data_IF_557346365277
#
_entry.id   IF_557346365277
#
_cell.length_a   1.000
_cell.length_b   1.000
_cell.length_c   1.000
_cell.angle_alpha   90.00
_cell.angle_beta   90.00
_cell.angle_gamma   90.00
#
_symmetry.space_group_name_H-M   'P 1'
#
loop_
_entity.id
_entity.type
_entity.pdbx_description
1 polymer ?
#
# COMPACT_ATOMS: atom_id res chain seq x y z
N UNK A 1 11.30 146.13 55.12
CA UNK A 1 13.32 145.73 55.34
C UNK A 1 13.64 145.71 54.21
N UNK A 2 14.44 146.44 53.79
CA UNK A 2 15.54 146.32 52.85
C UNK A 2 15.28 146.41 51.28
N UNK A 3 15.86 147.42 50.88
CA UNK A 3 16.27 147.99 49.41
C UNK A 3 15.10 147.77 48.14
N UNK A 4 14.78 149.06 47.71
CA UNK A 4 15.43 150.23 47.37
C UNK A 4 15.94 150.02 45.54
N UNK A 5 15.46 151.13 44.72
CA UNK A 5 16.28 151.67 43.57
C UNK A 5 16.30 150.40 42.37
N UNK A 6 15.80 151.03 40.78
CA UNK A 6 15.61 152.19 40.63
C UNK A 6 14.86 152.25 39.06
N UNK A 7 14.13 153.19 39.54
CA UNK A 7 13.50 153.85 37.66
C UNK A 7 14.60 155.13 37.70
N UNK A 8 15.08 155.37 36.84
CA UNK A 8 15.33 156.66 35.93
C UNK A 8 17.00 156.41 34.73
N UNK A 9 16.58 156.88 34.14
CA UNK A 9 16.66 158.52 33.12
C UNK A 9 15.96 158.36 31.76
N UNK A 10 14.94 159.12 31.32
CA UNK A 10 15.44 160.37 30.73
C UNK A 10 16.38 160.24 29.00
N UNK A 11 15.99 160.21 28.39
CA UNK A 11 15.50 161.83 27.45
C UNK A 11 16.14 163.23 27.80
N UNK A 12 16.75 163.95 26.77
CA UNK A 12 17.00 165.34 25.79
C UNK A 12 17.97 165.94 27.15
N UNK A 13 19.09 166.50 25.49
CA UNK A 13 19.56 167.78 26.26
C UNK A 13 21.15 167.86 26.08
N UNK A 14 21.28 168.68 25.02
CA UNK A 14 22.90 168.84 24.49
C UNK A 14 22.96 170.46 25.84
N UNK A 15 24.19 170.86 25.90
CA UNK A 15 24.61 171.20 26.86
C UNK A 15 24.38 173.11 27.12
N UNK A 16 24.70 174.28 27.65
CA UNK A 16 25.22 174.20 28.32
C UNK A 16 24.87 174.94 29.90
N UNK A 17 26.27 175.13 31.05
CA UNK A 17 26.67 175.81 32.48
C UNK A 17 25.23 176.49 33.03
N UNK A 18 25.39 176.39 34.13
CA UNK A 18 25.76 177.22 35.55
C UNK A 18 24.69 178.05 35.70
N UNK A 19 24.43 178.27 37.05
CA UNK A 19 23.90 179.39 37.50
C UNK A 19 22.56 179.78 38.21
N UNK A 20 21.89 179.60 39.30
CA UNK A 20 21.61 180.40 40.43
C UNK A 20 20.21 180.32 40.63
N UNK A 21 19.58 179.60 41.88
CA UNK A 21 18.21 180.49 42.43
C UNK A 21 17.14 180.78 41.77
N UNK A 22 16.27 180.55 41.91
CA UNK A 22 15.08 181.63 43.02
C UNK A 22 13.95 180.30 43.13
N UNK A 23 13.41 179.64 43.86
CA UNK A 23 11.89 179.66 44.51
C UNK A 23 11.21 179.88 44.18
N UNK A 24 9.97 179.54 44.09
CA UNK A 24 8.51 180.26 44.22
C UNK A 24 7.85 179.03 44.18
N UNK A 25 7.44 178.01 45.35
CA UNK A 25 6.56 178.38 46.03
C UNK A 25 5.19 179.01 45.78
N UNK A 26 4.20 178.44 45.17
CA UNK A 26 2.58 179.43 45.80
C UNK A 26 2.57 178.72 47.38
N UNK A 27 2.76 179.81 48.03
CA UNK A 27 1.83 179.90 49.27
C UNK A 27 0.49 180.28 49.20
N UNK A 28 -0.57 179.32 49.13
CA UNK A 28 -1.35 180.18 49.49
C UNK A 28 -1.81 180.86 50.66
N UNK A 29 -1.86 182.69 50.38
CA UNK A 29 -1.87 183.17 51.51
C UNK A 29 -2.99 183.21 52.51
N UNK A 30 -2.61 182.47 53.67
CA UNK A 30 -3.74 181.91 54.41
C UNK A 30 -3.56 183.63 55.41
N UNK A 31 -4.88 184.06 55.05
CA UNK A 31 -5.04 185.53 55.88
C UNK A 31 -5.36 185.49 57.19
N UNK A 32 -4.45 185.66 57.82
CA UNK A 32 -4.34 184.89 59.12
C UNK A 32 -5.55 185.61 60.13
N UNK A 33 -6.14 186.96 59.74
CA UNK A 33 -6.90 187.70 60.57
C UNK A 33 -8.73 187.56 60.20
N UNK A 34 -8.61 186.41 59.42
CA UNK A 34 -9.98 186.45 58.43
C UNK A 34 -10.32 184.77 58.60
N UNK A 35 -11.29 184.08 59.19
CA UNK A 35 -11.71 182.70 59.15
C UNK A 35 -12.37 182.97 57.49
N UNK A 36 -11.53 181.37 57.07
CA UNK A 36 -12.28 180.62 56.54
C UNK A 36 -13.14 180.05 55.89
N UNK A 37 -14.26 180.56 56.92
CA UNK A 37 -15.90 179.73 57.20
C UNK A 37 -16.19 181.73 56.83
N UNK A 38 -15.83 182.56 57.26
CA UNK A 38 -16.34 183.98 57.11
C UNK A 38 -16.89 184.15 55.89
N UNK A 39 -17.94 184.74 55.18
CA UNK A 39 -18.77 184.72 53.97
C UNK A 39 -18.04 185.72 53.28
N UNK A 40 -17.25 186.44 53.77
CA UNK A 40 -16.18 187.17 52.74
C UNK A 40 -15.11 186.75 52.37
N UNK A 41 -14.26 185.73 52.74
CA UNK A 41 -13.22 185.11 53.11
C UNK A 41 -13.10 184.75 51.32
N UNK A 42 -14.14 183.80 50.91
CA UNK A 42 -13.79 183.71 49.92
C UNK A 42 -13.72 184.88 48.58
N UNK A 43 -14.24 185.89 49.14
CA UNK A 43 -14.12 187.31 47.76
C UNK A 43 -12.82 187.91 48.07
N UNK A 44 -12.43 187.89 49.05
CA UNK A 44 -11.26 188.84 49.90
C UNK A 44 -9.99 187.58 49.17
N UNK A 45 -9.87 186.56 49.97
CA UNK A 45 -8.94 185.92 49.22
C UNK A 45 -8.57 185.26 47.99
N UNK A 46 -9.99 185.53 46.91
CA UNK A 46 -10.00 185.76 45.76
C UNK A 46 -8.86 186.91 45.14
N UNK A 47 -9.45 188.26 45.55
CA UNK A 47 -8.60 189.07 45.54
C UNK A 47 -7.45 189.52 45.74
N UNK A 48 -6.99 188.81 46.76
CA UNK A 48 -5.76 188.56 47.41
C UNK A 48 -4.71 187.77 46.49
N UNK A 49 -5.74 186.73 46.11
CA UNK A 49 -4.86 185.75 45.71
C UNK A 49 -4.48 186.14 44.26
N UNK A 50 -5.35 186.93 43.01
CA UNK A 50 -5.30 187.50 42.20
C UNK A 50 -4.65 188.93 42.26
N UNK A 51 -4.45 189.33 42.94
CA UNK A 51 -3.02 189.96 43.66
C UNK A 51 -3.57 191.26 43.05
N UNK A 52 -4.63 191.81 43.44
CA UNK A 52 -5.64 192.99 42.68
C UNK A 52 -6.09 193.69 44.08
N UNK A 53 -6.06 193.20 45.26
CA UNK A 53 -5.56 194.04 46.58
C UNK A 53 -4.25 192.97 47.93
N UNK A 54 -3.84 193.79 48.42
CA UNK A 54 -2.60 193.33 49.07
C UNK A 54 -2.84 193.16 50.49
N UNK A 55 -2.25 191.90 51.24
CA UNK A 55 -2.49 192.32 52.55
C UNK A 55 -1.23 192.65 53.19
N UNK A 56 -1.22 193.21 54.74
CA UNK A 56 0.20 193.62 55.09
C UNK A 56 1.30 192.71 55.54
N UNK A 57 2.08 193.18 55.95
CA UNK A 57 3.45 192.93 56.35
C UNK A 57 3.02 191.29 57.20
N UNK A 58 1.90 191.22 57.73
CA UNK A 58 2.19 189.97 58.89
C UNK A 58 1.13 189.20 58.17
N UNK A 59 0.74 189.20 56.94
CA UNK A 59 -0.59 188.55 56.10
C UNK A 59 -2.02 188.61 56.79
N UNK A 60 -1.76 189.98 57.87
CA UNK A 60 -3.80 190.07 57.99
C UNK A 60 -4.13 191.28 56.66
N UNK A 61 -5.13 191.11 56.80
CA UNK A 61 -5.86 191.90 55.23
C UNK A 61 -6.68 192.98 55.78
N UNK A 62 -6.81 193.16 57.22
CA UNK A 62 -7.65 194.22 57.48
C UNK A 62 -8.48 194.79 57.36
N UNK A 63 -9.98 194.24 57.30
CA UNK A 63 -10.87 194.52 56.76
C UNK A 63 -11.44 196.04 57.29
N UNK A 64 -11.21 196.59 58.45
CA UNK A 64 -11.35 198.17 59.01
C UNK A 64 -10.53 199.03 58.64
N UNK A 65 -9.51 199.14 57.53
CA UNK A 65 -8.71 200.18 57.14
C UNK A 65 -9.12 200.90 56.61
N UNK A 66 -8.82 201.83 56.69
CA UNK A 66 -8.84 203.19 55.81
C UNK A 66 -8.36 203.09 54.21
N UNK A 67 -9.24 203.17 53.12
CA UNK A 67 -9.09 203.00 52.20
C UNK A 67 -8.51 204.10 51.44
N UNK A 68 -8.12 204.82 50.66
CA UNK A 68 -7.49 205.93 49.67
C UNK A 68 -8.04 206.06 48.36
N UNK A 69 -8.76 207.00 47.95
CA UNK A 69 -9.06 207.10 46.55
C UNK A 69 -7.90 206.49 45.48
N UNK A 70 -6.30 206.81 45.63
CA UNK A 70 -5.17 206.17 45.02
C UNK A 70 -5.69 204.70 45.36
N UNK A 71 -5.75 204.48 46.26
CA UNK A 71 -5.40 202.37 46.65
C UNK A 71 -6.78 201.54 45.68
N UNK A 72 -8.02 202.54 45.80
CA UNK A 72 -8.99 201.83 44.95
C UNK A 72 -8.95 202.07 43.28
N UNK A 73 -8.17 202.85 42.28
CA UNK A 73 -7.78 203.33 41.62
C UNK A 73 -6.72 202.01 41.36
N UNK A 74 -5.76 202.49 42.18
CA UNK A 74 -4.79 201.15 41.39
C UNK A 74 -5.70 199.57 41.56
N UNK A 75 -6.70 199.29 42.54
CA UNK A 75 -7.25 198.06 42.10
C UNK A 75 -8.07 197.96 41.07
N UNK A 76 -8.89 198.90 40.78
CA UNK A 76 -9.63 199.05 39.42
C UNK A 76 -8.87 199.40 38.40
N UNK A 77 -7.41 199.71 38.29
CA UNK A 77 -6.71 199.67 37.13
C UNK A 77 -6.61 198.43 36.60
N UNK A 78 -6.13 197.19 37.86
CA UNK A 78 -5.16 196.24 37.77
C UNK A 78 -6.69 195.31 37.56
N UNK A 79 -8.00 195.53 37.58
CA UNK A 79 -9.07 194.95 37.60
C UNK A 79 -8.92 195.38 35.69
N UNK A 80 -9.26 196.68 35.39
CA UNK A 80 -9.41 196.67 33.78
C UNK A 80 -7.82 196.00 32.55
N UNK A 81 -6.59 196.26 33.43
CA UNK A 81 -5.53 195.34 32.88
C UNK A 81 -5.47 194.18 32.84
N UNK A 82 -5.86 193.40 33.73
CA UNK A 82 -6.07 192.11 34.39
C UNK A 82 -7.10 191.16 33.03
N UNK A 83 -8.34 191.80 33.30
CA UNK A 83 -9.48 191.23 32.24
C UNK A 83 -9.44 192.14 31.09
N UNK A 84 -8.43 192.86 30.54
CA UNK A 84 -8.36 194.28 29.25
C UNK A 84 -9.71 193.97 28.84
N UNK A 85 -10.32 194.71 29.07
CA UNK A 85 -11.93 194.99 29.17
C UNK A 85 -11.96 196.37 27.88
N UNK A 86 -11.05 196.33 27.40
CA UNK A 86 -11.69 198.23 26.33
C UNK A 86 -11.66 197.93 25.04
N UNK A 87 -11.30 196.07 24.66
CA UNK A 87 -11.70 196.06 23.10
C UNK A 87 -12.77 195.34 22.55
N UNK A 88 -13.82 195.20 23.09
CA UNK A 88 -15.01 194.89 22.89
C UNK A 88 -16.34 195.53 22.13
N UNK A 89 -16.23 196.21 21.10
CA UNK A 89 -16.88 196.91 19.82
C UNK A 89 -16.15 196.94 18.82
N UNK A 90 -16.49 196.15 17.71
CA UNK A 90 -16.80 196.08 16.26
C UNK A 90 -15.44 194.78 16.16
N UNK A 91 -15.88 194.37 15.00
CA UNK A 91 -15.49 193.57 13.96
C UNK A 91 -15.01 191.84 14.23
N UNK A 92 -15.42 191.31 12.86
CA UNK A 92 -15.23 189.42 12.67
C UNK A 92 -14.42 189.23 13.18
N UNK A 93 -14.79 188.25 14.47
CA UNK A 93 -13.29 187.93 14.91
C UNK A 93 -13.06 186.30 15.05
N UNK A 94 -11.68 186.38 14.88
CA UNK A 94 -10.90 184.86 14.46
C UNK A 94 -11.05 183.46 14.45
N UNK A 95 -12.05 183.37 15.37
CA UNK A 95 -12.67 181.88 15.21
C UNK A 95 -13.48 181.77 14.04
N UNK A 96 -13.97 182.45 13.39
CA UNK A 96 -14.92 181.92 11.85
C UNK A 96 -13.78 181.35 11.03
N UNK A 97 -12.58 182.82 10.92
CA UNK A 97 -11.25 181.89 9.80
C UNK A 97 -11.14 180.90 10.25
N UNK A 98 -10.71 180.51 11.60
CA UNK A 98 -10.17 179.16 11.73
C UNK A 98 -11.11 177.86 11.71
N UNK A 99 -12.80 178.38 12.05
CA UNK A 99 -13.70 177.48 11.99
C UNK A 99 -13.52 176.84 10.10
N UNK A 100 -13.19 177.86 9.27
CA UNK A 100 -13.11 177.84 7.64
C UNK A 100 -11.87 177.22 7.47
N UNK A 101 -10.77 177.52 8.09
CA UNK A 101 -9.62 176.83 7.76
C UNK A 101 -9.38 175.52 8.67
N UNK A 102 -10.26 175.37 9.41
CA UNK A 102 -10.45 173.63 9.92
C UNK A 102 -11.38 172.77 9.06
N UNK A 103 -12.50 173.65 8.08
CA UNK A 103 -13.23 172.47 7.59
C UNK A 103 -12.48 172.03 6.28
N UNK A 104 -11.90 173.35 5.58
CA UNK A 104 -10.30 173.33 3.96
C UNK A 104 -9.60 172.32 4.69
N UNK A 105 -9.05 172.13 5.70
CA UNK A 105 -7.57 171.24 6.67
C UNK A 105 -8.79 169.90 6.26
N UNK A 106 -9.80 169.56 7.20
CA UNK A 106 -10.78 168.20 7.29
C UNK A 106 -10.64 167.99 5.87
N UNK A 107 -11.86 168.62 4.90
CA UNK A 107 -12.16 168.09 3.73
C UNK A 107 -10.61 167.52 2.85
N UNK A 108 -9.38 168.19 3.18
CA UNK A 108 -8.31 167.96 2.64
C UNK A 108 -7.75 166.25 3.64
N UNK A 109 -7.75 166.49 4.46
CA UNK A 109 -7.43 165.27 5.11
C UNK A 109 -8.34 163.94 4.72
N UNK A 110 -9.61 164.54 4.65
CA UNK A 110 -10.87 163.70 4.24
C UNK A 110 -10.54 162.95 2.41
N UNK A 111 -9.94 164.12 1.95
CA UNK A 111 -9.31 163.43 0.48
C UNK A 111 -7.90 163.13 0.37
N UNK A 112 -7.73 162.73 1.29
CA UNK A 112 -6.30 162.24 1.34
C UNK A 112 -6.26 161.33 2.40
N UNK A 113 -7.34 160.89 2.65
CA UNK A 113 -7.14 159.17 3.35
C UNK A 113 -6.49 158.41 2.30
N UNK A 114 -5.31 157.67 2.42
CA UNK A 114 -5.29 157.00 1.23
C UNK A 114 -5.86 155.92 0.95
N UNK A 115 -6.04 155.43 -0.37
CA UNK A 115 -6.57 154.49 -0.91
C UNK A 115 -5.89 153.11 -0.36
N UNK A 116 -4.93 153.39 0.13
CA UNK A 116 -3.88 152.19 1.06
C UNK A 116 -4.98 151.56 1.99
N UNK A 117 -6.18 152.28 2.66
CA UNK A 117 -6.32 151.65 4.10
C UNK A 117 -7.84 150.86 3.25
N UNK A 118 -8.74 151.53 2.47
CA UNK A 118 -9.24 150.03 1.62
C UNK A 118 -8.64 149.02 0.95
N UNK A 119 -7.50 148.92 0.64
CA UNK A 119 -6.52 147.78 0.22
C UNK A 119 -5.80 146.97 1.43
N UNK A 120 -5.68 147.31 2.37
CA UNK A 120 -5.37 146.43 3.75
C UNK A 120 -6.79 145.38 3.83
N UNK A 121 -8.23 146.32 4.02
CA UNK A 121 -9.18 145.59 4.58
C UNK A 121 -9.38 144.66 3.56
N UNK A 122 -9.35 144.46 2.11
CA UNK A 122 -9.53 143.52 0.77
C UNK A 122 -8.35 142.62 0.70
N UNK A 123 -7.09 142.92 1.44
CA UNK A 123 -6.21 141.97 1.80
C UNK A 123 -6.14 141.09 3.08
N UNK A 124 -6.91 141.65 4.24
CA UNK A 124 -7.05 141.06 4.77
C UNK A 124 -8.10 140.11 4.90
N UNK A 125 -9.43 140.38 4.04
CA UNK A 125 -10.49 139.39 3.35
C UNK A 125 -9.90 137.83 2.37
N UNK A 126 -8.81 138.68 1.72
CA UNK A 126 -7.95 137.29 0.87
C UNK A 126 -7.37 136.77 2.06
N UNK A 127 -6.53 136.97 2.74
CA UNK A 127 -6.27 136.62 3.44
C UNK A 127 -6.84 135.22 4.37
N UNK A 128 -8.25 135.40 4.93
CA UNK A 128 -9.19 135.04 5.98
C UNK A 128 -9.63 134.10 4.74
N UNK A 129 -9.74 134.55 3.71
CA UNK A 129 -10.47 133.10 2.44
C UNK A 129 -9.33 132.43 2.62
N UNK A 130 -7.92 132.11 2.64
CA UNK A 130 -7.15 131.77 1.98
C UNK A 130 -6.78 130.63 3.37
N UNK A 131 -7.27 131.16 4.52
CA UNK A 131 -6.88 131.04 5.73
C UNK A 131 -8.13 129.82 5.97
N UNK A 132 -8.88 130.30 5.61
CA UNK A 132 -10.47 129.00 5.45
C UNK A 132 -10.10 128.18 4.59
N UNK A 133 -9.96 128.29 3.48
CA UNK A 133 -9.48 126.96 2.57
C UNK A 133 -8.60 126.62 3.13
N UNK A 134 -7.41 126.40 4.02
CA UNK A 134 -5.82 125.87 4.06
C UNK A 134 -6.87 125.11 5.29
N UNK A 135 -7.47 125.56 6.49
CA UNK A 135 -7.85 124.88 7.80
C UNK A 135 -9.02 124.09 6.98
N UNK A 136 -10.01 123.94 5.99
CA UNK A 136 -10.56 122.98 5.26
C UNK A 136 -9.95 122.01 4.70
N UNK A 137 -8.52 122.44 4.36
CA UNK A 137 -7.48 121.58 3.57
C UNK A 137 -7.14 120.53 5.07
N UNK A 138 -6.30 121.10 5.93
CA UNK A 138 -6.29 120.48 6.97
C UNK A 138 -7.21 119.76 7.69
N UNK A 139 -8.26 119.67 7.75
CA UNK A 139 -9.65 119.55 8.20
C UNK A 139 -10.02 118.17 7.62
N UNK A 140 -9.77 118.03 6.24
CA UNK A 140 -9.54 117.16 5.56
C UNK A 140 -8.41 116.09 5.89
N UNK A 141 -7.15 116.35 5.93
CA UNK A 141 -6.36 115.74 6.00
C UNK A 141 -6.21 115.18 7.43
N UNK A 142 -6.78 115.83 8.40
CA UNK A 142 -6.73 115.07 9.89
C UNK A 142 -8.11 114.07 9.62
N UNK A 143 -9.02 114.07 8.69
CA UNK A 143 -9.86 112.76 8.62
C UNK A 143 -9.41 112.08 7.78
N UNK A 144 -9.21 112.50 6.98
CA UNK A 144 -8.48 111.05 6.39
C UNK A 144 -7.22 110.17 6.66
N UNK A 145 -6.66 110.91 8.16
CA UNK A 145 -5.28 110.52 8.67
C UNK A 145 -6.48 109.39 10.00
N UNK A 146 -7.34 109.67 10.48
CA UNK A 146 -8.13 109.17 11.66
C UNK A 146 -8.69 108.00 10.81
N UNK A 147 -9.62 107.84 9.25
CA UNK A 147 -9.52 106.86 8.61
C UNK A 147 -8.46 105.71 8.33
N UNK A 148 -7.52 106.11 7.93
CA UNK A 148 -6.03 105.40 7.88
C UNK A 148 -5.71 104.87 9.49
N UNK A 149 -6.12 105.67 10.12
CA UNK A 149 -5.24 105.23 11.67
C UNK A 149 -6.28 104.06 12.48
N UNK A 150 -7.81 104.08 11.82
CA UNK A 150 -8.64 102.73 11.67
C UNK A 150 -8.19 101.53 11.00
N UNK A 151 -7.75 102.20 9.73
CA UNK A 151 -7.09 100.52 9.39
C UNK A 151 -5.88 100.08 9.67
N UNK A 152 -5.36 100.88 10.46
CA UNK A 152 -4.31 100.01 11.01
C UNK A 152 -4.55 99.25 12.15
N UNK A 153 -5.77 98.83 12.54
CA UNK A 153 -6.56 97.78 13.32
C UNK A 153 -6.93 97.01 12.81
N UNK A 154 -7.21 96.79 11.65
CA UNK A 154 -7.34 95.42 10.32
C UNK A 154 -5.84 94.97 10.17
N UNK A 155 -4.84 96.05 9.94
CA UNK A 155 -3.18 95.27 9.99
C UNK A 155 -3.48 94.88 11.14
N UNK A 156 -3.34 95.23 11.96
CA UNK A 156 -3.39 94.54 13.79
C UNK A 156 -4.27 92.81 14.18
N UNK A 157 -4.89 92.78 13.18
CA UNK A 157 -6.10 91.82 12.94
C UNK A 157 -5.72 90.79 12.16
N UNK A 158 -5.10 91.07 11.16
CA UNK A 158 -4.62 90.16 10.00
C UNK A 158 -3.20 90.05 10.46
N UNK A 159 -2.17 90.73 11.28
CA UNK A 159 -1.02 90.12 11.77
C UNK A 159 -1.22 89.08 12.89
N UNK A 160 -2.20 89.43 13.60
CA UNK A 160 -2.77 88.21 14.44
C UNK A 160 -3.63 86.71 14.23
N UNK A 161 -3.68 87.03 12.89
CA UNK A 161 -4.41 85.37 12.06
C UNK A 161 -3.17 85.14 11.75
N UNK A 162 -2.33 85.73 10.80
CA UNK A 162 -0.93 85.44 10.24
C UNK A 162 -0.18 84.55 11.06
N UNK A 163 -0.56 85.22 12.63
CA UNK A 163 1.14 84.51 13.49
C UNK A 163 0.34 83.44 14.04
N UNK A 164 -1.63 83.13 14.53
CA UNK A 164 -1.82 81.66 14.25
C UNK A 164 -1.34 81.17 13.31
N UNK A 165 -1.90 81.30 12.07
CA UNK A 165 -1.95 80.48 10.99
C UNK A 165 -0.41 79.61 10.93
N UNK A 166 0.94 80.80 11.46
CA UNK A 166 2.05 80.17 11.32
C UNK A 166 2.33 79.36 12.13
N UNK A 167 1.58 79.11 12.98
CA UNK A 167 1.97 78.21 14.96
C UNK A 167 1.32 77.28 14.30
N UNK A 168 0.34 77.10 13.53
CA UNK A 168 -0.81 75.75 12.89
C UNK A 168 0.23 75.09 11.91
N UNK A 169 1.19 75.83 11.13
CA UNK A 169 1.54 75.45 10.19
C UNK A 169 2.80 74.93 11.27
N UNK A 170 3.71 75.53 11.61
CA UNK A 170 4.47 75.26 12.23
C UNK A 170 4.28 73.45 13.21
N UNK A 171 3.24 73.94 13.96
CA UNK A 171 3.27 72.39 14.32
C UNK A 171 2.73 70.87 13.31
N UNK A 172 1.98 71.54 12.04
CA UNK A 172 1.88 70.73 10.92
C UNK A 172 3.14 70.07 10.14
N UNK A 173 4.05 71.04 10.15
CA UNK A 173 5.44 70.87 9.78
C UNK A 173 6.21 69.76 11.02
N UNK A 174 6.15 69.24 12.22
CA UNK A 174 6.75 69.01 13.08
C UNK A 174 5.98 68.01 13.18
N UNK A 175 5.07 67.72 12.82
CA UNK A 175 4.05 66.13 12.86
C UNK A 175 3.88 65.72 11.96
N UNK A 176 4.62 66.31 10.14
CA UNK A 176 5.18 65.74 9.26
C UNK A 176 6.71 64.86 9.35
N UNK A 177 7.93 65.54 10.23
CA UNK A 177 9.02 65.58 10.27
C UNK A 177 8.78 64.06 11.47
N UNK A 178 8.08 64.09 12.36
CA UNK A 178 8.07 63.07 13.07
C UNK A 178 7.20 61.65 12.36
N UNK A 179 6.25 61.86 11.22
CA UNK A 179 5.90 61.12 10.53
C UNK A 179 6.90 60.27 9.19
N UNK A 180 8.34 61.44 9.00
CA UNK A 180 8.77 60.79 8.13
C UNK A 180 10.01 60.35 8.69
N UNK A 181 10.56 60.25 10.26
CA UNK A 181 11.05 59.72 10.22
C UNK A 181 11.08 58.64 11.09
N UNK A 182 9.53 58.18 11.87
CA UNK A 182 8.89 56.77 11.70
C UNK A 182 8.94 56.20 10.64
N UNK A 183 8.62 56.78 9.15
CA UNK A 183 8.93 56.41 8.02
C UNK A 183 10.27 56.06 7.56
N UNK A 184 11.02 56.83 8.06
CA UNK A 184 12.56 56.09 7.49
C UNK A 184 13.29 55.03 8.60
N UNK A 185 12.51 55.10 9.39
CA UNK A 185 13.12 54.02 10.54
C UNK A 185 12.31 52.54 9.64
N UNK A 186 12.35 52.18 8.48
CA UNK A 186 11.35 51.43 7.79
C UNK A 186 12.62 49.99 8.46
N UNK A 187 11.74 49.19 9.33
CA UNK A 187 12.07 47.91 9.09
C UNK A 187 12.96 47.20 8.33
N UNK A 188 14.53 46.59 9.25
CA UNK A 188 15.24 46.22 7.84
C UNK A 188 14.94 44.56 7.88
N UNK A 189 14.49 44.52 6.88
CA UNK A 189 13.95 43.02 5.89
C UNK A 189 14.96 41.93 5.91
N UNK A 190 16.22 42.83 5.68
CA UNK A 190 17.58 41.69 5.58
C UNK A 190 17.95 40.80 6.48
N UNK A 191 16.74 40.70 7.58
CA UNK A 191 17.38 39.80 8.66
C UNK A 191 16.38 38.44 8.34
N UNK A 192 15.05 39.10 7.93
CA UNK A 192 13.26 38.13 7.38
C UNK A 192 14.69 37.31 6.43
N UNK A 193 14.87 38.14 4.79
CA UNK A 193 15.30 37.56 3.85
C UNK A 193 16.30 36.53 3.61
N UNK A 194 17.52 36.78 4.97
CA UNK A 194 18.54 35.81 5.43
C UNK A 194 18.04 34.39 5.83
N UNK A 195 16.55 34.51 6.78
CA UNK A 195 15.91 33.44 7.44
C UNK A 195 15.21 32.69 6.07
N UNK A 196 14.78 33.54 5.43
CA UNK A 196 14.29 32.97 4.15
C UNK A 196 15.01 31.85 3.17
N UNK A 197 16.01 32.49 3.41
CA UNK A 197 17.21 32.20 2.09
C UNK A 197 17.88 30.59 2.55
N UNK A 198 18.42 31.03 3.92
CA UNK A 198 18.41 29.77 4.71
C UNK A 198 17.17 28.83 4.55
N UNK A 199 15.80 29.07 4.89
CA UNK A 199 15.33 27.99 5.09
C UNK A 199 14.73 27.12 3.29
N UNK A 200 15.22 27.81 2.33
CA UNK A 200 14.68 27.19 1.48
C UNK A 200 16.07 26.76 0.98
N UNK A 201 17.08 27.01 1.39
CA UNK A 201 18.71 26.08 1.12
C UNK A 201 18.16 25.22 1.84
N UNK A 202 17.53 24.61 3.28
CA UNK A 202 17.55 23.59 3.94
C UNK A 202 16.42 23.03 2.96
N UNK A 203 15.62 23.10 2.95
CA UNK A 203 14.69 22.59 1.91
C UNK A 203 14.93 21.56 0.66
N UNK A 204 15.84 22.54 -0.49
CA UNK A 204 16.60 22.03 -1.22
C UNK A 204 17.34 21.14 -0.77
N UNK A 205 18.30 20.94 0.07
CA UNK A 205 18.80 20.12 0.49
C UNK A 205 18.04 18.75 0.69
N UNK A 206 16.99 18.73 1.65
CA UNK A 206 15.92 17.81 1.77
C UNK A 206 15.61 17.10 0.45
N UNK A 207 15.36 18.11 -0.57
CA UNK A 207 14.97 17.92 -1.62
C UNK A 207 15.89 16.79 -2.52
N UNK A 208 16.81 16.77 -2.04
CA UNK A 208 17.96 16.42 -2.97
C UNK A 208 18.59 15.11 -2.37
N UNK A 209 18.26 14.99 -0.86
CA UNK A 209 18.21 14.03 -0.26
C UNK A 209 16.89 12.70 -0.44
N UNK A 210 15.43 13.02 -1.48
CA UNK A 210 14.88 12.19 -1.99
C UNK A 210 15.21 11.79 -3.26
N UNK A 211 16.49 12.31 -3.53
CA UNK A 211 17.20 11.58 -4.66
C UNK A 211 17.46 9.74 -4.58
N UNK A 212 17.20 9.63 -3.22
CA UNK A 212 17.27 8.52 -3.07
C UNK A 212 16.08 7.95 -3.56
N UNK A 213 15.10 7.90 -4.01
CA UNK A 213 14.07 7.39 -4.74
C UNK A 213 14.64 6.46 -5.86
N UNK A 214 15.58 7.33 -6.38
CA UNK A 214 16.11 6.53 -7.53
C UNK A 214 16.71 5.01 -6.71
N UNK A 215 16.99 5.05 -6.23
CA UNK A 215 17.91 3.50 -5.03
C UNK A 215 17.04 2.52 -4.83
N UNK A 216 15.71 3.33 -4.50
CA UNK A 216 14.31 1.96 -3.83
C UNK A 216 13.80 1.82 -5.24
N UNK A 217 13.65 2.61 -6.17
CA UNK A 217 13.64 1.90 -7.80
C UNK A 217 14.22 0.59 -8.15
N UNK A 218 15.65 0.63 -7.84
CA UNK A 218 16.50 -0.24 -8.14
C UNK A 218 16.20 -1.47 -7.93
N UNK A 219 16.35 -1.34 -6.15
CA UNK A 219 15.68 -2.52 -5.62
C UNK A 219 14.43 -3.12 -5.90
N UNK A 220 13.68 -2.32 -6.07
CA UNK A 220 12.22 -3.08 -6.66
C UNK A 220 12.52 -3.73 -8.04
N UNK A 221 13.36 -3.08 -8.59
CA UNK A 221 13.29 -3.72 -9.91
C UNK A 221 13.82 -5.07 -10.08
N UNK A 222 14.77 -5.36 -9.11
CA UNK A 222 15.71 -6.43 -8.66
C UNK A 222 15.12 -7.70 -7.81
N UNK A 223 13.90 -6.89 -6.57
CA UNK A 223 13.11 -7.37 -6.24
C UNK A 223 11.95 -8.59 -7.02
N UNK A 224 11.68 -7.82 -8.23
CA UNK A 224 10.68 -8.46 -9.32
C UNK A 224 11.08 -8.99 -10.12
N UNK A 225 12.91 -8.92 -10.60
CA UNK A 225 13.08 -9.76 -11.29
C UNK A 225 13.44 -11.42 -10.00
N UNK A 226 13.58 -11.40 -9.15
CA UNK A 226 13.77 -12.65 -7.94
C UNK A 226 12.41 -12.58 -7.90
N UNK A 227 11.36 -12.64 -7.77
CA UNK A 227 10.11 -12.69 -7.84
C UNK A 227 9.55 -13.62 -8.82
N UNK A 228 10.05 -12.82 -10.35
CA UNK A 228 9.91 -13.85 -11.34
C UNK A 228 10.64 -15.12 -11.50
N UNK A 229 11.79 -15.31 -10.73
CA UNK A 229 12.52 -16.25 -10.69
C UNK A 229 12.33 -17.62 -10.00
N UNK A 230 12.03 -16.88 -8.98
CA UNK A 230 11.23 -18.06 -8.17
C UNK A 230 9.60 -18.82 -8.35
N UNK A 231 9.64 -17.78 -9.56
CA UNK A 231 7.56 -18.27 -9.73
C UNK A 231 8.12 -19.19 -11.18
N UNK A 232 8.90 -18.79 -11.55
CA UNK A 232 9.89 -20.00 -12.77
C UNK A 232 9.98 -21.48 -11.90
N UNK A 233 10.61 -21.28 -10.94
CA UNK A 233 11.34 -22.82 -9.97
C UNK A 233 10.32 -23.18 -9.07
N UNK A 234 9.04 -22.45 -8.72
CA UNK A 234 8.12 -23.15 -8.46
C UNK A 234 7.25 -24.19 -9.45
N UNK A 235 6.99 -23.54 -10.23
CA UNK A 235 6.55 -23.84 -11.61
C UNK A 235 7.16 -25.43 -11.80
N UNK A 236 8.24 -25.04 -12.25
CA UNK A 236 9.13 -26.53 -12.88
C UNK A 236 8.96 -27.78 -11.31
N UNK A 237 9.31 -27.40 -9.94
CA UNK A 237 9.02 -28.21 -8.63
C UNK A 237 7.39 -28.84 -9.13
N UNK A 238 6.69 -27.98 -8.92
CA UNK A 238 5.11 -28.47 -9.75
C UNK A 238 5.68 -29.54 -10.55
N UNK A 239 6.16 -29.38 -11.76
CA UNK A 239 5.59 -30.01 -12.96
C UNK A 239 6.85 -31.45 -12.73
N UNK A 240 8.05 -31.53 -11.61
CA UNK A 240 8.23 -32.33 -11.30
C UNK A 240 7.68 -33.30 -10.51
N UNK A 241 6.97 -32.64 -9.29
CA UNK A 241 6.01 -33.30 -8.20
C UNK A 241 4.81 -34.45 -9.30
N UNK A 242 4.01 -33.55 -10.44
CA UNK A 242 3.23 -34.09 -11.14
C UNK A 242 3.90 -35.16 -12.13
N UNK A 243 4.79 -34.99 -12.37
CA UNK A 243 5.59 -36.52 -12.99
C UNK A 243 5.77 -37.76 -12.26
N UNK A 244 6.35 -37.25 -11.03
CA UNK A 244 6.72 -38.11 -10.02
C UNK A 244 5.37 -38.61 -9.28
N UNK A 245 4.47 -38.45 -9.11
CA UNK A 245 3.05 -39.07 -8.45
C UNK A 245 2.47 -39.97 -9.50
N UNK A 246 2.50 -39.45 -11.14
CA UNK A 246 1.90 -40.14 -12.09
C UNK A 246 3.02 -41.80 -12.20
N UNK A 247 4.34 -41.33 -11.74
CA UNK A 247 5.36 -42.84 -11.58
C UNK A 247 5.09 -43.18 -10.65
N UNK A 248 4.69 -42.76 -9.58
CA UNK A 248 4.17 -43.19 -8.23
C UNK A 248 2.95 -44.44 -8.63
N UNK A 249 1.90 -44.16 -8.75
CA UNK A 249 0.70 -44.55 -9.15
C UNK A 249 0.76 -45.70 -10.00
N UNK A 250 1.49 -45.27 -11.11
CA UNK A 250 2.09 -46.48 -12.43
C UNK A 250 2.93 -47.86 -12.05
N UNK A 251 3.64 -47.36 -10.48
CA UNK A 251 4.38 -48.36 -9.82
C UNK A 251 3.30 -49.17 -8.64
N UNK A 252 2.77 -48.53 -8.51
CA UNK A 252 1.67 -48.94 -7.19
C UNK A 252 0.73 -50.13 -7.77
N UNK A 253 0.10 -49.45 -8.85
CA UNK A 253 -0.46 -50.18 -9.63
C UNK A 253 0.02 -51.56 -10.49
N UNK A 254 1.65 -51.57 -10.91
CA UNK A 254 2.31 -52.45 -11.25
C UNK A 254 2.42 -53.44 -10.64
N UNK A 255 2.91 -52.94 -8.97
CA UNK A 255 3.15 -53.83 -8.03
C UNK A 255 2.02 -54.29 -7.14
N UNK A 256 0.51 -53.77 -7.62
CA UNK A 256 -0.34 -54.51 -7.06
C UNK A 256 -0.76 -55.83 -7.93
N UNK A 257 -0.88 -55.64 -9.36
CA UNK A 257 -0.62 -56.72 -10.00
C UNK A 257 0.35 -57.93 -9.90
N UNK A 258 1.70 -57.52 -9.98
CA UNK A 258 2.32 -58.51 -9.51
C UNK A 258 2.09 -59.31 -7.90
N UNK A 259 2.04 -58.87 -7.17
CA UNK A 259 1.38 -59.57 -5.95
C UNK A 259 0.10 -60.17 -5.84
N UNK A 260 -0.82 -60.00 -6.72
CA UNK A 260 -2.20 -60.60 -7.40
C UNK A 260 -1.25 -61.60 -7.92
N UNK A 261 -0.75 -61.59 -8.86
CA UNK A 261 -0.18 -62.80 -10.07
C UNK A 261 0.62 -63.83 -8.80
N UNK A 262 1.64 -63.38 -8.68
CA UNK A 262 2.36 -64.14 -7.51
C UNK A 262 1.50 -64.82 -6.03
N UNK A 263 0.40 -64.54 -5.66
CA UNK A 263 -0.44 -65.27 -4.85
C UNK A 263 -1.66 -66.23 -5.83
N UNK A 264 -1.68 -66.05 -7.04
CA UNK A 264 -2.72 -66.53 -7.92
C UNK A 264 -1.24 -68.14 -7.97
N UNK A 265 -0.03 -67.75 -8.66
CA UNK A 265 0.54 -68.63 -9.28
C UNK A 265 0.51 -69.93 -7.55
N UNK A 266 1.06 -68.97 -6.55
CA UNK A 266 1.47 -69.62 -5.59
C UNK A 266 0.00 -70.77 -4.63
N UNK A 267 -1.34 -70.33 -4.98
CA UNK A 267 -2.02 -70.97 -4.54
C UNK A 267 -2.40 -71.90 -5.86
N UNK A 268 -1.86 -72.02 -7.05
CA UNK A 268 -2.02 -72.87 -7.77
C UNK A 268 -1.24 -74.03 -7.35
N UNK A 269 0.15 -73.75 -7.70
CA UNK A 269 1.31 -74.98 -6.84
C UNK A 269 0.96 -75.45 -5.56
N UNK A 270 0.29 -74.78 -4.98
CA UNK A 270 -0.13 -75.45 -3.74
C UNK A 270 -1.01 -76.39 -3.81
N UNK A 271 -1.99 -76.17 -4.46
CA UNK A 271 -3.48 -77.33 -4.80
C UNK A 271 -2.88 -78.19 -5.37
N UNK A 272 -1.81 -77.99 -6.54
CA UNK A 272 -1.10 -79.17 -7.47
C UNK A 272 -0.61 -80.20 -6.56
N UNK A 273 0.52 -79.15 -5.52
CA UNK A 273 1.47 -80.23 -4.72
C UNK A 273 -0.03 -80.80 -3.66
N UNK A 274 -0.76 -80.43 -2.99
CA UNK A 274 -1.96 -80.86 -2.53
C UNK A 274 -2.36 -82.16 -2.75
N UNK A 275 -2.88 -81.86 -4.23
CA UNK A 275 -3.61 -83.18 -5.32
C UNK A 275 -1.94 -83.98 -5.72
N UNK A 276 -1.29 -83.72 -5.99
CA UNK A 276 0.06 -84.77 -5.55
C UNK A 276 0.34 -85.55 -4.50
N UNK A 277 0.03 -85.03 -3.28
CA UNK A 277 0.32 -85.79 -2.02
C UNK A 277 -0.70 -86.73 -1.69
N UNK A 278 -2.11 -86.51 -2.07
CA UNK A 278 -3.15 -86.97 -1.81
C UNK A 278 -3.25 -88.31 -2.78
N UNK A 279 -2.98 -88.08 -3.92
CA UNK A 279 -2.28 -89.41 -4.77
C UNK A 279 -1.78 -90.24 -4.19
N UNK A 280 -0.81 -89.96 -3.89
CA UNK A 280 0.33 -90.98 -3.15
C UNK A 280 -0.36 -91.09 -1.80
N UNK A 281 -0.79 -90.48 -0.71
CA UNK A 281 -1.69 -91.15 0.30
C UNK A 281 -2.69 -92.31 -0.26
N UNK A 282 -3.63 -92.35 -1.65
CA UNK A 282 -4.21 -92.88 -1.74
C UNK A 282 -3.61 -94.49 -2.22
N UNK A 283 -2.52 -94.41 -3.31
CA UNK A 283 -1.34 -95.00 -3.52
C UNK A 283 -1.15 -96.16 -2.19
N UNK A 284 -0.43 -95.37 -1.52
CA UNK A 284 -0.42 -96.09 0.14
C UNK A 284 -0.89 -96.77 0.38
N UNK A 285 -2.57 -96.02 0.57
CA UNK A 285 -3.68 -96.84 1.23
C UNK A 285 -3.98 -98.27 0.47
N UNK A 286 -3.96 -98.19 -0.37
CA UNK A 286 -3.92 -99.37 -1.56
C UNK A 286 -3.00 -100.34 -1.28
N UNK A 287 -1.93 -99.95 -0.91
CA UNK A 287 -0.40 -100.89 -0.60
C UNK A 287 -0.73 -101.92 0.43
N UNK A 288 -0.97 -100.93 1.47
CA UNK A 288 -1.44 -101.24 3.08
C UNK A 288 -2.88 -102.42 2.85
N UNK A 289 -3.33 -101.52 2.24
CA UNK A 289 -4.72 -102.74 1.55
C UNK A 289 -4.15 -104.55 1.44
N UNK A 290 -3.39 -104.22 0.05
CA UNK A 290 -2.45 -105.15 -0.52
C UNK A 290 -2.01 -106.37 1.07
N UNK A 291 -1.07 -105.75 1.93
CA UNK A 291 -0.17 -105.88 2.99
C UNK A 291 -1.48 -106.49 3.74
N UNK A 292 -2.46 -105.89 4.20
CA UNK A 292 -3.70 -106.72 5.29
C UNK A 292 -4.35 -108.06 4.42
N UNK A 293 -4.13 -107.94 3.35
CA UNK A 293 -4.97 -109.03 2.57
C UNK A 293 -3.36 -110.12 2.88
N UNK A 294 -2.52 -109.95 2.38
CA UNK A 294 -1.48 -111.20 2.34
C UNK A 294 -0.88 -111.42 4.08
N UNK A 295 -1.52 -110.84 4.65
CA UNK A 295 -1.32 -110.74 6.27
C UNK A 295 -2.09 -111.51 6.77
N UNK A 296 -3.40 -111.83 6.44
CA UNK A 296 -4.22 -112.47 6.70
C UNK A 296 -4.50 -114.15 5.98
N UNK A 297 -3.68 -114.23 4.70
CA UNK A 297 -3.19 -115.39 3.93
C UNK A 297 -2.11 -116.28 5.00
N UNK A 298 -1.58 -115.36 5.19
CA UNK A 298 -0.61 -115.67 6.54
C UNK A 298 -0.67 -116.62 7.36
N UNK A 299 -1.41 -115.36 7.90
CA UNK A 299 -2.32 -116.35 9.33
C UNK A 299 -3.42 -117.52 8.79
N UNK A 300 -3.43 -117.42 8.15
CA UNK A 300 -4.80 -118.79 7.30
C UNK A 300 -3.92 -120.01 7.22
N UNK A 301 -2.63 -119.39 6.32
CA UNK A 301 -1.65 -120.51 6.14
C UNK A 301 -1.00 -121.20 7.79
N UNK A 302 -0.77 -120.18 8.57
CA UNK A 302 -0.13 -120.84 9.95
C UNK A 302 -1.20 -121.66 10.39
N UNK A 303 -2.33 -121.42 10.44
CA UNK A 303 -3.53 -121.55 11.32
C UNK A 303 -3.60 -123.74 10.62
N UNK A 304 -3.53 -123.48 9.43
CA UNK A 304 -3.43 -124.93 8.47
C UNK A 304 -1.86 -125.46 9.31
N UNK A 305 -0.92 -124.98 9.18
CA UNK A 305 0.11 -125.98 9.69
C UNK A 305 -0.10 -126.28 11.06
N UNK A 306 -0.36 -125.44 11.34
CA UNK A 306 -0.83 -126.14 13.54
C UNK A 306 -1.91 -127.03 13.01
N UNK A 307 -3.09 -127.13 12.42
CA UNK A 307 -3.84 -128.32 12.29
C UNK A 307 -3.31 -129.31 11.70
N UNK A 308 -1.79 -129.02 11.21
CA UNK A 308 -1.31 -130.38 10.64
C UNK A 308 -0.25 -131.25 11.72
N UNK A 309 -1.39 -131.91 12.73
CA UNK A 309 -0.69 -132.98 13.34
C UNK A 309 0.67 -133.20 13.24
N UNK A 310 1.50 -133.69 13.82
CA UNK A 310 3.17 -134.60 13.42
C UNK A 310 2.55 -136.07 13.23
N UNK A 311 1.36 -136.48 14.17
CA UNK A 311 1.16 -137.52 13.66
C UNK A 311 0.05 -138.28 12.65
N UNK A 312 -0.17 -137.25 11.73
CA UNK A 312 -0.93 -137.35 10.92
C UNK A 312 0.54 -137.07 9.55
N UNK A 313 1.22 -136.38 9.46
CA UNK A 313 2.69 -136.60 9.07
C UNK A 313 3.11 -137.98 8.87
N UNK A 314 3.10 -138.22 10.18
CA UNK A 314 4.24 -139.54 10.03
C UNK A 314 3.26 -140.55 9.84
N UNK A 315 1.94 -140.49 9.85
CA UNK A 315 1.20 -141.82 9.69
C UNK A 315 0.66 -141.54 8.30
N UNK A 316 0.90 -140.24 7.41
CA UNK A 316 1.49 -140.67 6.00
C UNK A 316 2.65 -140.98 5.05
N UNK A 317 3.88 -140.92 6.07
CA UNK A 317 5.13 -141.68 5.32
C UNK A 317 5.18 -142.94 5.90
N UNK A 318 4.50 -143.15 6.85
CA UNK A 318 4.40 -144.75 7.06
C UNK A 318 3.40 -145.84 6.49
N UNK A 319 2.20 -145.03 5.89
CA UNK A 319 1.40 -145.17 4.68
C UNK A 319 2.08 -145.53 3.14
N UNK A 320 3.23 -144.12 3.12
CA UNK A 320 3.83 -144.44 1.88
C UNK A 320 5.09 -145.48 1.86
N UNK A 321 5.49 -145.80 3.47
CA UNK A 321 6.63 -146.30 3.25
C UNK A 321 5.71 -148.21 2.87
N UNK A 322 4.54 -148.39 3.85
CA UNK A 322 3.67 -149.54 3.04
C UNK A 322 2.90 -149.69 1.78
N UNK A 323 3.32 -148.91 1.39
CA UNK A 323 3.41 -148.43 -0.48
C UNK A 323 4.40 -148.85 -1.05
N UNK A 324 5.69 -148.55 -0.46
CA UNK A 324 6.79 -148.97 -1.09
C UNK A 324 7.10 -150.26 -0.82
N UNK A 325 6.60 -150.72 0.33
CA UNK A 325 7.18 -152.02 0.70
C UNK A 325 6.06 -152.81 -0.40
N UNK A 326 5.04 -152.35 -1.02
CA UNK A 326 3.95 -153.03 -1.74
C UNK A 326 4.44 -153.19 -3.35
N UNK A 327 4.89 -152.01 -3.38
CA UNK A 327 5.42 -152.21 -4.75
C UNK A 327 6.64 -152.80 -5.27
N UNK A 328 7.67 -152.73 -3.87
CA UNK A 328 8.54 -154.11 -3.67
C UNK A 328 8.51 -155.42 -4.27
N UNK A 329 7.36 -155.66 -3.62
CA UNK A 329 6.75 -157.22 -3.70
C UNK A 329 5.69 -157.21 -4.45
N UNK A 330 5.36 -156.05 -5.45
CA UNK A 330 4.93 -156.09 -7.13
C UNK A 330 6.01 -156.57 -8.40
N UNK A 331 7.01 -155.55 -7.75
CA UNK A 331 8.30 -156.22 -8.83
C UNK A 331 8.67 -157.33 -8.37
N UNK A 332 8.88 -158.42 -7.11
CA UNK A 332 9.51 -159.18 -6.94
C UNK A 332 8.56 -160.59 -7.86
N UNK A 333 6.65 -160.23 -7.53
CA UNK A 333 6.02 -161.20 -8.28
C UNK A 333 6.05 -160.70 -10.11
N UNK A 334 6.25 -160.32 -10.09
CA UNK A 334 6.31 -159.60 -12.00
C UNK A 334 7.72 -160.39 -12.29
N UNK A 335 9.08 -159.91 -11.04
CA UNK A 335 10.33 -160.88 -11.91
C UNK A 335 10.21 -162.53 -11.62
N UNK A 336 9.39 -162.66 -10.54
CA UNK A 336 8.59 -164.40 -10.86
C UNK A 336 8.48 -164.81 -11.95
N UNK A 337 6.96 -164.04 -12.31
CA UNK A 337 6.75 -164.14 -13.83
C UNK A 337 7.54 -163.63 -15.26
N UNK A 338 8.47 -163.24 -14.75
CA UNK A 338 9.42 -163.24 -16.26
C UNK A 338 10.45 -164.39 -16.16
N UNK A 339 10.59 -164.67 -14.82
CA UNK A 339 11.86 -166.03 -14.78
C UNK A 339 10.23 -167.48 -14.84
N UNK A 340 9.31 -167.24 -15.02
CA UNK A 340 8.27 -168.64 -15.39
C UNK A 340 7.91 -168.29 -16.86
N UNK A 341 7.91 -166.85 -17.49
CA UNK A 341 8.10 -166.84 -18.64
C UNK A 341 8.95 -167.42 -19.56
N UNK A 342 10.35 -167.32 -19.16
CA UNK A 342 11.51 -167.63 -19.36
C UNK A 342 11.52 -169.33 -19.72
N UNK A 343 10.96 -170.11 -18.65
CA UNK A 343 10.87 -171.35 -18.64
C UNK A 343 9.92 -171.91 -19.22
N UNK A 344 8.59 -171.35 -19.74
CA UNK A 344 8.07 -171.78 -20.74
C UNK A 344 8.51 -171.72 -22.36
N UNK A 345 9.26 -170.09 -22.53
CA UNK A 345 9.97 -170.41 -23.46
C UNK A 345 10.93 -171.56 -23.69
N UNK A 346 11.62 -172.04 -22.51
CA UNK A 346 12.76 -172.99 -22.98
C UNK A 346 11.76 -174.41 -23.29
N UNK A 347 10.67 -174.70 -22.45
CA UNK A 347 9.93 -175.70 -22.62
C UNK A 347 8.93 -175.47 -23.97
N UNK A 348 9.17 -174.48 -25.02
CA UNK A 348 8.12 -174.76 -25.88
C UNK A 348 9.21 -175.20 -27.07
N UNK A 349 11.18 -174.56 -26.72
CA UNK A 349 11.99 -174.55 -27.18
C UNK A 349 12.36 -176.30 -27.53
N UNK A 350 11.95 -177.07 -26.05
CA UNK A 350 12.49 -178.50 -25.77
C UNK A 350 11.22 -179.54 -26.10
N UNK A 351 9.89 -178.81 -26.67
CA UNK A 351 8.73 -179.44 -27.69
C UNK A 351 9.07 -178.98 -28.91
N UNK A 352 9.93 -178.12 -29.65
CA UNK A 352 10.06 -177.72 -30.78
C UNK A 352 11.13 -178.79 -31.16
N UNK A 353 12.06 -178.94 -30.68
CA UNK A 353 13.09 -180.36 -30.57
C UNK A 353 12.64 -181.58 -30.47
N UNK A 354 11.71 -181.60 -30.06
CA UNK A 354 10.39 -182.70 -29.83
C UNK A 354 9.96 -183.01 -31.43
N UNK A 355 9.43 -181.95 -31.59
CA UNK A 355 8.70 -182.23 -32.90
C UNK A 355 9.59 -182.30 -34.34
N UNK A 356 10.88 -181.93 -34.23
CA UNK A 356 11.75 -182.42 -34.86
C UNK A 356 12.11 -183.94 -35.38
N UNK A 357 11.76 -184.48 -33.74
CA UNK A 357 12.75 -185.92 -34.08
C UNK A 357 11.26 -186.82 -34.47
N UNK A 358 9.61 -186.24 -34.65
CA UNK A 358 8.60 -186.62 -35.23
C UNK A 358 8.44 -186.41 -36.79
N UNK A 359 9.42 -185.53 -37.82
CA UNK A 359 9.91 -185.72 -39.26
C UNK A 359 10.17 -187.06 -39.34
N UNK A 360 11.43 -187.72 -38.81
CA UNK A 360 11.80 -189.31 -39.10
C UNK A 360 10.19 -190.07 -39.09
N UNK A 361 9.19 -189.66 -38.64
CA UNK A 361 8.48 -190.74 -39.18
C UNK A 361 7.41 -191.01 -40.19
N UNK A 362 7.55 -189.66 -41.21
CA UNK A 362 7.34 -189.57 -42.32
C UNK A 362 7.83 -190.41 -43.57
N UNK A 363 9.31 -190.58 -42.94
CA UNK A 363 10.16 -191.65 -44.26
C UNK A 363 9.91 -193.16 -43.73
N UNK A 364 9.38 -193.35 -42.89
CA UNK A 364 9.00 -194.57 -42.20
C UNK A 364 7.12 -194.77 -43.07
N UNK A 365 6.86 -193.75 -42.97
CA UNK A 365 4.94 -193.87 -43.38
C UNK A 365 5.01 -194.03 -44.92
N UNK A 366 5.88 -193.40 -45.79
CA UNK A 366 6.11 -193.79 -47.47
C UNK A 366 6.84 -195.08 -47.67
N UNK A 367 7.54 -195.77 -46.78
CA UNK A 367 8.36 -197.15 -46.78
C UNK A 367 7.23 -197.89 -46.41
N UNK A 368 6.04 -197.62 -45.80
CA UNK A 368 5.20 -198.89 -45.55
C UNK A 368 4.11 -199.12 -46.93
N UNK A 369 3.72 -197.30 -47.50
CA UNK A 369 2.37 -197.70 -48.15
C UNK A 369 3.05 -198.02 -49.54
N UNK A 370 4.49 -197.58 -49.82
CA UNK A 370 5.29 -198.12 -50.63
C UNK A 370 5.72 -200.15 -50.69
N UNK A 371 5.29 -200.81 -49.46
CA UNK A 371 4.91 -201.93 -49.00
C UNK A 371 3.89 -202.52 -49.04
N UNK A 372 2.49 -201.47 -49.15
CA UNK A 372 1.07 -202.02 -49.16
C UNK A 372 0.63 -201.70 -50.57
N UNK A 373 1.59 -201.06 -51.57
CA UNK A 373 1.40 -201.32 -52.86
C UNK A 373 1.77 -202.31 -53.39
N UNK A 374 3.10 -202.89 -53.14
CA UNK A 374 3.73 -204.02 -52.92
C UNK A 374 3.00 -205.39 -53.24
N UNK A 375 2.94 -205.42 -51.93
CA UNK A 375 1.44 -206.33 -51.73
C UNK A 375 0.29 -206.72 -51.86
N UNK A 376 -0.74 -205.71 -52.19
CA UNK A 376 -1.67 -205.58 -53.62
C UNK A 376 -1.40 -205.67 -54.92
N UNK A 377 -0.29 -205.38 -55.71
CA UNK A 377 -0.07 -205.74 -56.78
C UNK A 377 -0.23 -207.72 -56.80
N UNK A 378 0.93 -207.98 -55.70
CA UNK A 378 1.39 -209.57 -55.40
C UNK A 378 -0.26 -210.67 -55.27
N UNK A 379 -1.21 -209.81 -54.52
CA UNK A 379 -2.53 -210.16 -54.00
C UNK A 379 -3.19 -210.07 -55.50
N UNK A 380 -3.29 -209.43 -56.37
CA UNK A 380 -4.03 -209.22 -57.50
C UNK A 380 -3.33 -210.41 -58.22
N UNK A 381 -1.90 -210.39 -59.02
CA UNK A 381 -1.89 -212.09 -59.39
C UNK A 381 -1.72 -213.17 -58.24
N UNK A 382 -1.72 -213.25 -57.59
CA UNK A 382 -1.86 -214.47 -56.68
C UNK A 382 -3.37 -214.96 -57.13
N UNK A 383 -4.59 -213.71 -57.35
CA UNK A 383 -5.93 -213.81 -57.61
C UNK A 383 -6.36 -214.53 -58.67
N UNK A 384 -5.55 -214.09 -59.75
CA UNK A 384 -5.34 -214.76 -61.08
C UNK A 384 -5.15 -215.93 -61.18
N UNK A 385 -3.68 -216.39 -60.72
CA UNK A 385 -3.18 -217.59 -60.46
C UNK A 385 -4.29 -218.45 -60.06
N UNK A 386 -4.80 -218.28 -58.77
CA UNK A 386 -5.70 -218.80 -58.17
C UNK A 386 -7.13 -219.52 -58.91
N UNK A 387 -7.78 -218.46 -59.84
CA UNK A 387 -8.61 -218.82 -60.91
C UNK A 387 -7.87 -219.73 -61.91
N UNK A 388 -6.86 -219.15 -62.09
CA UNK A 388 -5.82 -220.59 -63.41
C UNK A 388 -5.99 -222.13 -62.93
N UNK A 389 -6.03 -222.15 -61.41
CA UNK A 389 -5.83 -223.19 -60.64
C UNK A 389 -7.58 -224.00 -60.23
N UNK A 390 -7.90 -222.65 -60.25
CA UNK A 390 -9.51 -223.07 -59.81
C UNK A 390 -9.92 -224.04 -61.31
N UNK A 391 -9.18 -223.03 -62.78
CA UNK A 391 -9.90 -223.52 -63.77
C UNK A 391 -9.55 -224.90 -63.94
N UNK A 392 -8.49 -225.09 -63.65
CA UNK A 392 -7.44 -226.70 -64.35
C UNK A 392 -8.05 -227.68 -63.16
N UNK A 393 -8.81 -227.21 -62.12
CA UNK A 393 -8.91 -228.32 -61.08
C UNK A 393 -10.32 -228.74 -61.25
N UNK A 394 -11.14 -227.77 -62.17
CA UNK A 394 -12.55 -227.91 -62.51
C UNK A 394 -12.35 -229.02 -64.00
N UNK A 395 -11.26 -228.82 -64.76
CA UNK A 395 -11.11 -229.67 -66.09
C UNK A 395 -10.74 -230.72 -65.69
N UNK A 396 -9.68 -230.68 -64.15
CA UNK A 396 -9.47 -232.38 -64.05
C UNK A 396 -10.39 -233.15 -62.97
N UNK A 397 -11.53 -232.63 -62.41
CA UNK A 397 -12.34 -232.86 -61.79
C UNK A 397 -13.60 -233.27 -63.49
N UNK A 398 -13.83 -232.72 -63.86
CA UNK A 398 -14.78 -233.28 -65.45
C UNK A 398 -13.99 -234.64 -66.40
N UNK A 399 -12.62 -234.50 -65.99
CA UNK A 399 -11.52 -235.81 -66.80
C UNK A 399 -11.94 -236.71 -65.56
N UNK A 400 -11.95 -236.87 -64.30
CA UNK A 400 -12.31 -237.63 -63.47
C UNK A 400 -13.47 -238.39 -63.51
N UNK A 401 -14.80 -237.50 -63.51
CA UNK A 401 -15.95 -237.88 -63.79
C UNK A 401 -16.21 -238.54 -65.50
N UNK A 402 -15.17 -238.33 -66.41
CA UNK A 402 -15.67 -239.11 -67.52
C UNK A 402 -15.27 -240.38 -67.30
N UNK A 403 -13.75 -240.50 -66.56
CA UNK A 403 -12.79 -242.04 -66.39
C UNK A 403 -14.07 -242.60 -65.13
N UNK A 404 -14.55 -242.10 -64.46
CA UNK A 404 -15.27 -242.98 -63.51
C UNK A 404 -17.03 -243.56 -64.09
N UNK A 405 -16.86 -242.92 -65.10
CA UNK A 405 -18.61 -243.00 -66.34
C UNK A 405 -18.41 -244.42 -66.74
N UNK A 406 -16.67 -243.97 -67.79
CA UNK A 406 -16.59 -244.88 -67.97
C UNK A 406 -15.86 -246.76 -67.53
N UNK A 407 -15.50 -246.27 -66.82
CA UNK A 407 -15.31 -247.33 -65.25
C UNK A 407 -16.81 -248.01 -64.91
N UNK A 408 -17.29 -247.47 -64.51
CA UNK A 408 -19.11 -248.32 -64.39
C UNK A 408 -19.58 -248.51 -65.56
N UNK A 409 -19.48 -248.21 -66.76
CA UNK A 409 -20.11 -248.78 -68.04
C UNK A 409 -19.30 -249.88 -68.10
N UNK A 410 -18.08 -250.11 -68.13
CA UNK A 410 -17.04 -251.33 -67.99
C UNK A 410 -17.55 -252.05 -67.51
N UNK A 411 -17.36 -251.88 -65.98
CA UNK A 411 -17.96 -252.82 -65.14
C UNK A 411 -19.35 -253.83 -65.13
N UNK A 412 -20.46 -252.50 -65.76
CA UNK A 412 -21.80 -253.05 -65.90
C UNK A 412 -21.71 -254.14 -67.32
N UNK A 413 -20.85 -253.88 -68.06
CA UNK A 413 -20.13 -254.90 -69.10
C UNK A 413 -19.57 -256.19 -68.64
N UNK A 414 -18.89 -256.23 -67.64
CA UNK A 414 -18.32 -257.27 -67.12
C UNK A 414 -19.03 -258.15 -66.47
N UNK A 415 -20.51 -257.37 -65.59
CA UNK A 415 -20.93 -258.13 -65.09
C UNK A 415 -22.16 -258.82 -66.16
N UNK A 416 -22.61 -258.42 -67.51
CA UNK A 416 -23.66 -258.81 -67.92
C UNK A 416 -22.77 -259.60 -68.99
N UNK A 417 -21.36 -259.74 -68.88
CA UNK A 417 -20.75 -260.80 -69.67
C UNK A 417 -20.25 -262.04 -68.77
N UNK A 418 -20.47 -261.82 -67.02
CA UNK A 418 -20.44 -263.21 -66.47
C UNK A 418 -21.90 -263.77 -66.07
N UNK A 419 -23.02 -262.37 -66.35
CA UNK A 419 -24.17 -263.32 -66.55
C UNK A 419 -24.34 -264.36 -67.95
N UNK A 420 -23.46 -264.23 -68.81
CA UNK A 420 -23.78 -265.06 -70.28
C UNK A 420 -22.71 -266.47 -69.77
N UNK A 421 -21.74 -266.43 -68.87
CA UNK A 421 -20.65 -267.91 -68.76
C UNK A 421 -20.86 -268.67 -67.83
N UNK A 422 -22.18 -268.57 -67.09
CA UNK A 422 -22.62 -269.24 -65.95
C UNK A 422 -24.12 -269.84 -66.55
N UNK A 423 -24.46 -269.35 -67.86
CA UNK A 423 -25.34 -270.18 -68.27
C UNK A 423 -25.30 -271.09 -69.51
N UNK A 424 -24.03 -272.18 -68.90
CA UNK A 424 -23.90 -273.30 -69.43
C UNK A 424 -23.66 -274.17 -68.38
#
# INVERSE_FOLDING_TARGET
MSYVFYRLLKYRGIIPLFLISISIYVFSATIKDLSPSAAEYKAVNFLVEQRIMDVDANGNFKPSLLITKLDLARYLYAIIDRYNLTSLQSTKSDDLVKLESRITTLERQISSIPSSQFQSASALQSELNDLKRRLLAVESKVTNLENKSTDSSKDQQTITSLQSELSALNKRVTAVENKISALSQSKDFTKDIAQLTAQINSLEARLNEYAQLKYYGDEIEKLKARATDLEKKVNHATNTINSLSEKVSKLEAGTSEDIKNLQNLTLANINDLRNQVLAEIEKLKSRIGTIEEVLGKGQDFLQRLEALDALTIINTFSNLEVLSNRFDQLEARFKKLEDGLSQVVLEQKYILDKLVISQNSEEKIDSLEQKVSQLESSNTTNNENLKKLSSQVENLNSQLMTMRTITYISLLVAIVAGILVLLK
#
